data_IF_185126684677
#
_entry.id   IF_185126684677
#
_cell.length_a   1.000
_cell.length_b   1.000
_cell.length_c   1.000
_cell.angle_alpha   90.00
_cell.angle_beta   90.00
_cell.angle_gamma   90.00
#
_symmetry.space_group_name_H-M   'P 1'
#
loop_
_entity.id
_entity.type
_entity.pdbx_description
1 polymer ?
#
# COMPACT_ATOMS: atom_id res chain seq x y z
N UNK A 1 -28.63 1.14 -30.42
CA UNK A 1 -27.41 -0.04 -30.14
C UNK A 1 -27.54 -1.05 -29.14
N UNK A 2 -28.04 -1.67 -29.20
CA UNK A 2 -28.07 -3.09 -27.63
C UNK A 2 -26.63 -3.57 -27.33
N UNK A 3 -25.72 -2.94 -26.32
CA UNK A 3 -24.62 -3.58 -26.12
C UNK A 3 -24.79 -4.21 -24.85
N UNK A 4 -25.49 -5.75 -25.02
CA UNK A 4 -25.05 -6.49 -23.74
C UNK A 4 -23.32 -6.70 -23.59
N UNK A 5 -23.55 -6.67 -22.61
CA UNK A 5 -22.03 -6.88 -21.88
C UNK A 5 -21.94 -8.58 -21.92
N UNK A 6 -20.80 -8.71 -23.41
CA UNK A 6 -20.36 -9.66 -23.50
C UNK A 6 -19.69 -10.18 -21.91
N UNK A 7 -20.35 -11.28 -21.71
CA UNK A 7 -19.91 -12.43 -20.25
C UNK A 7 -18.35 -12.62 -20.37
N UNK A 8 -17.29 -12.00 -20.05
CA UNK A 8 -16.17 -12.18 -19.46
C UNK A 8 -15.99 -13.63 -18.89
N UNK A 9 -15.62 -14.19 -19.42
CA UNK A 9 -15.17 -15.84 -18.83
C UNK A 9 -13.86 -15.16 -18.17
N UNK A 10 -14.08 -14.96 -16.70
CA UNK A 10 -13.00 -14.97 -15.94
C UNK A 10 -11.91 -15.90 -16.26
N UNK A 11 -10.85 -16.00 -16.03
CA UNK A 11 -9.38 -17.41 -16.20
C UNK A 11 -9.34 -17.87 -15.05
N UNK A 12 -9.27 -19.20 -15.04
CA UNK A 12 -9.22 -20.13 -13.71
C UNK A 12 -8.09 -19.06 -12.17
N UNK A 13 -7.51 -18.64 -12.93
CA UNK A 13 -6.90 -17.38 -11.80
C UNK A 13 -7.47 -16.42 -11.11
N UNK A 14 -8.70 -16.26 -12.01
CA UNK A 14 -9.69 -14.98 -11.08
C UNK A 14 -10.88 -15.80 -9.78
N UNK A 15 -10.63 -17.34 -9.99
CA UNK A 15 -11.37 -17.79 -8.90
C UNK A 15 -11.26 -16.63 -7.43
N UNK A 16 -12.45 -16.23 -6.87
CA UNK A 16 -12.72 -15.57 -5.58
C UNK A 16 -11.79 -16.13 -5.02
N UNK A 17 -11.28 -15.33 -3.51
CA UNK A 17 -11.12 -16.86 -2.12
C UNK A 17 -12.34 -17.56 -1.81
N UNK A 18 -11.81 -18.90 -1.46
CA UNK A 18 -12.91 -19.32 -0.97
C UNK A 18 -12.83 -18.91 0.37
N UNK A 19 -14.21 -18.54 1.12
CA UNK A 19 -14.00 -18.53 2.46
C UNK A 19 -14.70 -19.47 3.24
N UNK A 20 -13.62 -19.99 4.41
CA UNK A 20 -14.15 -21.15 5.53
C UNK A 20 -13.54 -20.48 6.28
N UNK A 21 -14.44 -20.51 7.19
CA UNK A 21 -14.18 -19.70 8.56
C UNK A 21 -13.53 -20.34 9.60
N UNK A 22 -13.74 -21.66 10.09
CA UNK A 22 -12.46 -22.34 10.94
C UNK A 22 -10.68 -22.54 10.51
N UNK A 23 -11.20 -22.46 9.13
CA UNK A 23 -9.61 -22.46 8.74
C UNK A 23 -9.24 -21.29 8.71
N UNK A 24 -9.94 -20.20 8.61
CA UNK A 24 -9.21 -19.01 8.96
C UNK A 24 -9.14 -18.45 10.23
N UNK A 25 -10.30 -19.27 11.44
CA UNK A 25 -9.52 -19.21 12.82
C UNK A 25 -8.22 -19.46 13.34
N UNK A 26 -8.45 -20.68 12.48
CA UNK A 26 -6.97 -21.80 12.91
C UNK A 26 -6.14 -21.18 12.77
N UNK A 27 -5.94 -19.86 11.32
CA UNK A 27 -4.66 -19.96 11.32
C UNK A 27 -4.20 -18.16 11.51
N UNK A 28 -4.81 -17.44 11.66
CA UNK A 28 -5.65 -16.06 12.10
C UNK A 28 -4.10 -15.44 13.24
N UNK A 29 -3.47 -14.95 13.37
CA UNK A 29 -2.24 -15.23 14.10
C UNK A 29 -1.51 -13.41 13.53
N UNK A 30 -0.99 -13.42 14.76
CA UNK A 30 0.19 -12.05 14.23
C UNK A 30 1.40 -12.32 13.31
N UNK A 31 1.26 -11.21 12.01
CA UNK A 31 1.98 -11.60 11.02
C UNK A 31 2.40 -10.08 10.11
N UNK A 32 3.35 -10.21 9.17
CA UNK A 32 4.24 -8.94 8.45
C UNK A 32 2.84 -8.69 7.70
N UNK A 33 2.77 -7.65 7.40
CA UNK A 33 1.99 -7.39 5.68
C UNK A 33 3.17 -7.19 4.18
N UNK A 34 4.16 -7.70 4.78
CA UNK A 34 5.13 -8.15 3.98
C UNK A 34 5.29 -6.14 2.68
N UNK A 35 4.98 -5.54 2.86
CA UNK A 35 5.39 -3.97 1.92
C UNK A 35 6.96 -4.09 1.78
N UNK A 36 7.46 -4.88 2.90
CA UNK A 36 9.27 -5.18 2.50
C UNK A 36 9.86 -6.13 3.08
N UNK A 37 10.82 -6.90 2.50
CA UNK A 37 11.41 -8.00 3.56
C UNK A 37 12.77 -7.11 3.56
N UNK A 38 13.52 -7.15 4.73
CA UNK A 38 12.79 -7.02 6.32
C UNK A 38 12.16 -6.27 6.44
N UNK A 39 10.80 -6.41 6.92
CA UNK A 39 9.94 -5.63 7.34
C UNK A 39 10.13 -4.59 8.39
N UNK A 40 9.75 -3.57 8.26
CA UNK A 40 10.15 -1.67 8.65
C UNK A 40 10.33 -1.86 10.17
N UNK A 41 9.54 -2.90 11.17
CA UNK A 41 10.04 -3.20 12.51
C UNK A 41 11.90 -3.67 12.61
N UNK A 42 12.37 -4.22 11.56
CA UNK A 42 13.64 -4.67 11.53
C UNK A 42 14.93 -3.38 11.04
N UNK A 43 14.61 -2.20 10.77
CA UNK A 43 14.97 -1.11 10.57
C UNK A 43 15.68 -0.40 11.91
N UNK A 44 17.17 0.14 11.83
CA UNK A 44 17.84 0.33 12.39
C UNK A 44 18.57 1.74 12.30
N UNK A 45 18.92 2.14 13.57
CA UNK A 45 19.30 3.57 13.54
C UNK A 45 21.24 3.55 13.07
N UNK A 46 21.91 2.34 13.03
CA UNK A 46 23.35 2.41 12.20
C UNK A 46 23.20 2.51 10.96
N UNK A 47 21.59 2.52 10.46
CA UNK A 47 21.53 2.91 8.68
C UNK A 47 21.67 4.82 8.74
N UNK A 48 22.06 5.03 8.35
CA UNK A 48 22.11 6.80 8.57
C UNK A 48 21.95 7.35 6.77
N UNK A 49 21.96 8.68 6.94
CA UNK A 49 21.76 9.46 5.84
C UNK A 49 23.07 9.31 4.97
N UNK A 50 24.76 9.32 5.59
CA UNK A 50 25.80 8.66 4.65
C UNK A 50 25.58 7.33 4.06
N UNK A 51 25.09 6.64 5.22
CA UNK A 51 25.05 5.33 4.61
C UNK A 51 24.21 5.02 3.31
N UNK A 52 23.06 6.04 3.48
CA UNK A 52 21.82 5.58 2.09
C UNK A 52 22.77 6.72 0.89
N UNK A 53 23.14 7.70 0.84
CA UNK A 53 24.17 8.21 0.11
C UNK A 53 24.91 7.81 -1.05
N UNK A 54 25.51 6.72 -0.38
CA UNK A 54 26.62 5.42 -0.69
C UNK A 54 25.78 4.44 -1.25
N UNK A 55 24.75 3.98 -1.35
CA UNK A 55 23.98 3.43 -1.63
C UNK A 55 23.20 3.77 -3.00
N UNK A 56 22.62 5.12 -2.54
CA UNK A 56 22.43 6.24 -3.79
C UNK A 56 23.51 6.24 -5.27
N UNK A 57 24.59 6.32 -4.78
CA UNK A 57 26.04 7.09 -5.75
C UNK A 57 26.17 5.35 -6.16
N UNK A 58 26.06 4.30 -5.66
CA UNK A 58 26.37 3.22 -5.79
C UNK A 58 25.48 2.45 -7.30
N UNK A 59 23.70 2.36 -6.82
CA UNK A 59 23.24 2.44 -7.74
C UNK A 59 23.43 3.14 -9.10
N UNK A 60 23.43 4.41 -9.39
CA UNK A 60 23.84 5.62 -10.26
C UNK A 60 24.69 5.05 -10.56
N UNK A 61 26.00 4.41 -10.64
CA UNK A 61 26.97 3.98 -11.66
C UNK A 61 27.00 2.89 -12.53
N UNK A 62 25.68 2.11 -12.36
CA UNK A 62 25.31 1.25 -13.26
C UNK A 62 25.42 1.66 -14.77
N UNK A 63 25.74 0.84 -15.31
CA UNK A 63 25.73 1.58 -16.63
C UNK A 63 23.83 1.90 -17.51
N UNK A 64 22.70 0.88 -16.84
CA UNK A 64 21.85 1.19 -16.95
C UNK A 64 20.83 0.77 -15.70
N UNK A 65 21.07 2.31 -14.67
CA UNK A 65 20.53 2.13 -13.73
C UNK A 65 18.73 1.80 -13.78
N UNK A 66 17.96 1.73 -12.88
CA UNK A 66 16.53 1.12 -12.73
C UNK A 66 15.84 2.63 -12.65
N UNK A 67 14.49 2.70 -13.28
CA UNK A 67 13.56 4.03 -13.25
C UNK A 67 13.14 4.30 -12.31
N UNK A 68 12.81 5.74 -12.48
CA UNK A 68 12.32 5.97 -10.58
C UNK A 68 10.83 5.69 -10.49
N UNK A 69 10.67 5.34 -8.89
CA UNK A 69 9.77 5.42 -8.32
C UNK A 69 9.52 6.80 -7.18
N UNK A 70 8.84 7.84 -6.88
CA UNK A 70 8.92 8.86 -5.83
C UNK A 70 7.75 8.85 -5.52
N UNK A 71 7.68 8.69 -3.81
CA UNK A 71 6.52 9.07 -2.92
C UNK A 71 7.01 10.15 -2.17
N UNK A 72 5.92 11.04 -1.92
CA UNK A 72 5.66 12.15 -1.21
C UNK A 72 4.81 12.00 -0.05
N UNK A 73 5.42 11.97 1.29
CA UNK A 73 4.75 12.26 2.11
C UNK A 73 4.14 13.65 2.84
N UNK A 74 3.13 13.99 2.59
CA UNK A 74 2.64 15.63 2.88
C UNK A 74 1.64 15.29 4.19
N UNK A 75 2.21 15.68 5.61
CA UNK A 75 1.83 14.66 6.65
C UNK A 75 0.32 15.20 7.50
N UNK A 76 -0.33 16.39 6.82
CA UNK A 76 -1.44 17.33 7.35
C UNK A 76 -2.48 17.14 7.48
N UNK A 77 -3.03 16.97 8.34
CA UNK A 77 -4.85 16.54 8.15
C UNK A 77 -5.01 17.74 9.04
N UNK A 78 -6.70 18.53 8.65
CA UNK A 78 -7.37 19.38 9.67
C UNK A 78 -8.29 18.68 11.07
N UNK A 79 -8.40 17.18 10.62
CA UNK A 79 -9.05 16.66 11.72
C UNK A 79 -8.50 15.54 11.95
N UNK A 80 -8.76 14.90 13.06
CA UNK A 80 -8.33 13.81 13.77
C UNK A 80 -9.72 12.94 13.28
N UNK A 81 -8.87 11.66 12.66
CA UNK A 81 -10.34 10.59 12.25
C UNK A 81 -9.52 9.62 13.86
N UNK A 82 -10.30 9.02 14.29
CA UNK A 82 -9.95 8.31 15.78
C UNK A 82 -9.49 6.93 14.70
N UNK A 83 -9.97 6.54 14.13
CA UNK A 83 -9.27 5.07 13.06
C UNK A 83 -7.53 5.69 12.71
N UNK A 84 -7.16 6.51 12.40
CA UNK A 84 -6.24 6.46 11.31
C UNK A 84 -4.81 6.02 12.25
N UNK A 85 -4.00 5.59 11.37
CA UNK A 85 -2.54 4.77 12.13
C UNK A 85 -1.60 5.34 11.00
N UNK A 86 -1.69 6.74 10.14
CA UNK A 86 -0.98 7.29 9.62
C UNK A 86 0.29 8.38 10.14
N UNK A 87 1.39 8.24 10.17
CA UNK A 87 1.99 9.82 10.94
C UNK A 87 1.66 10.71 9.66
N UNK A 88 1.08 11.59 10.89
CA UNK A 88 0.43 12.97 10.85
C UNK A 88 0.48 13.91 11.41
N UNK A 89 0.64 15.08 11.17
CA UNK A 89 0.34 16.33 11.86
C UNK A 89 -1.01 17.05 11.82
N UNK A 90 -1.79 16.97 13.21
CA UNK A 90 -3.06 17.38 12.99
C UNK A 90 -3.03 19.03 13.48
N UNK A 91 -3.73 19.83 11.86
CA UNK A 91 -3.50 21.26 12.28
C UNK A 91 -4.49 22.42 11.52
N UNK A 92 -4.49 23.21 12.25
CA UNK A 92 -5.45 24.19 10.75
C UNK A 92 -4.76 25.22 10.55
N UNK A 93 -3.48 25.41 10.99
CA UNK A 93 -2.41 26.58 10.05
C UNK A 93 -1.96 26.04 8.74
N UNK A 94 -2.66 26.39 7.75
CA UNK A 94 -1.86 25.98 6.47
C UNK A 94 -0.64 26.38 5.85
N UNK A 95 -0.03 27.36 6.95
CA UNK A 95 0.81 27.85 6.44
C UNK A 95 2.42 27.35 6.37
N UNK A 96 1.86 26.31 7.54
CA UNK A 96 3.12 24.76 7.62
C UNK A 96 3.22 24.43 6.37
N UNK A 97 1.68 23.77 5.75
CA UNK A 97 2.90 22.84 4.48
C UNK A 97 3.30 24.19 3.40
N UNK A 98 3.69 25.45 3.00
CA UNK A 98 4.42 26.18 2.53
C UNK A 98 5.91 25.86 2.71
N UNK A 99 6.19 26.16 4.17
CA UNK A 99 7.39 25.81 4.79
C UNK A 99 8.02 24.51 4.89
N UNK A 100 6.76 22.97 5.21
CA UNK A 100 7.04 21.84 4.39
C UNK A 100 7.39 21.83 3.06
N UNK A 101 6.78 22.09 2.20
CA UNK A 101 7.40 22.43 0.46
C UNK A 101 8.63 22.76 0.37
N UNK A 102 9.48 23.83 1.09
CA UNK A 102 10.69 24.07 0.95
C UNK A 102 11.55 23.09 1.47
N UNK A 103 11.51 22.50 2.31
CA UNK A 103 12.27 21.01 3.04
C UNK A 103 12.03 20.25 1.73
N UNK A 104 11.28 20.14 1.71
CA UNK A 104 11.08 18.78 0.25
C UNK A 104 11.52 19.20 -0.89
N UNK A 105 11.23 20.35 -1.41
CA UNK A 105 12.38 21.23 -2.69
C UNK A 105 13.75 20.68 -2.21
N UNK A 106 14.42 21.40 -0.94
CA UNK A 106 15.97 21.23 -0.30
C UNK A 106 16.64 19.24 -0.34
N UNK A 107 15.22 18.10 0.16
CA UNK A 107 15.75 17.05 0.03
C UNK A 107 15.51 16.53 -1.30
N UNK A 108 14.81 16.77 -2.20
CA UNK A 108 15.15 16.53 -3.78
C UNK A 108 16.13 17.19 -4.23
N UNK A 109 16.62 18.36 -3.74
CA UNK A 109 18.07 18.84 -4.37
C UNK A 109 19.04 18.03 -3.97
N UNK A 110 18.80 17.31 -2.95
CA UNK A 110 20.17 16.55 -2.45
C UNK A 110 20.45 15.49 -2.99
N UNK A 111 19.32 14.49 -3.21
CA UNK A 111 19.19 13.26 -3.59
C UNK A 111 19.06 13.58 -5.05
N UNK A 112 18.90 14.53 -5.91
CA UNK A 112 18.90 14.64 -7.49
C UNK A 112 20.67 15.04 -7.41
N UNK A 113 21.31 15.22 -6.88
CA UNK A 113 22.66 15.91 -7.18
C UNK A 113 23.51 14.67 -7.21
N UNK A 114 22.86 13.39 -6.45
CA UNK A 114 23.69 11.95 -6.08
C UNK A 114 22.84 11.43 -7.53
N UNK A 115 22.00 11.79 -8.24
CA UNK A 115 21.22 10.92 -9.19
C UNK A 115 21.97 10.79 -10.78
N UNK A 116 22.23 10.07 -11.12
CA UNK A 116 22.55 10.12 -13.00
C UNK A 116 21.75 10.84 -13.82
N UNK A 117 21.88 11.61 -14.12
CA UNK A 117 20.96 12.11 -15.34
C UNK A 117 20.52 11.19 -15.96
N UNK A 118 19.14 12.13 -16.75
CA UNK A 118 18.50 11.17 -17.29
C UNK A 118 17.74 9.78 -16.82
N UNK A 119 17.67 9.54 -15.89
CA UNK A 119 16.42 8.42 -15.39
C UNK A 119 15.13 8.88 -15.24
N UNK A 120 14.33 8.05 -16.00
CA UNK A 120 12.87 8.40 -16.05
C UNK A 120 11.94 8.18 -14.96
N UNK A 121 11.14 9.13 -13.92
CA UNK A 121 10.20 8.62 -12.86
C UNK A 121 9.46 8.39 -14.09
N UNK A 122 8.89 6.78 -13.87
CA UNK A 122 7.57 5.72 -14.35
C UNK A 122 6.16 5.72 -13.59
N UNK A 123 6.97 6.62 -11.89
CA UNK A 123 5.86 6.34 -10.88
C UNK A 123 5.99 7.56 -10.40
N UNK A 124 5.05 8.42 -9.53
CA UNK A 124 4.93 9.34 -8.80
C UNK A 124 3.53 9.08 -7.74
N UNK A 125 3.75 9.56 -6.65
CA UNK A 125 2.69 9.81 -5.43
C UNK A 125 3.01 10.09 -4.65
N UNK A 126 1.62 11.45 -4.36
CA UNK A 126 1.26 12.04 -3.36
C UNK A 126 0.30 11.59 -2.44
N UNK A 127 1.14 11.06 -0.99
CA UNK A 127 0.08 10.54 -0.10
C UNK A 127 0.41 10.78 1.41
N UNK A 128 -0.17 10.45 2.75
CA UNK A 128 0.28 10.57 4.02
C UNK A 128 -0.49 10.98 4.62
N UNK A 129 -1.16 12.28 4.86
CA UNK A 129 -2.04 12.80 5.67
C UNK A 129 -3.03 13.27 4.53
N UNK A 130 -3.58 14.22 4.33
CA UNK A 130 -4.28 14.54 3.13
C UNK A 130 -3.20 15.71 2.31
N UNK A 131 -2.76 15.42 1.28
CA UNK A 131 -2.57 16.66 0.37
C UNK A 131 -3.27 17.52 0.23
N UNK A 132 -4.76 17.33 -0.07
CA UNK A 132 -5.21 18.60 -0.67
C UNK A 132 -5.58 19.68 0.61
N UNK A 133 -4.97 19.34 2.17
CA UNK A 133 -4.60 20.22 3.29
C UNK A 133 -4.22 21.25 2.91
N UNK A 134 -2.93 20.96 1.88
CA UNK A 134 -1.53 21.63 1.55
C UNK A 134 -2.53 22.93 0.38
N UNK A 135 -2.49 24.63 0.48
CA UNK A 135 -3.59 25.05 -0.89
C UNK A 135 -2.73 24.78 -1.69
N UNK A 136 -3.79 24.59 -3.37
CA UNK A 136 -3.48 24.48 -4.07
C UNK A 136 -1.94 25.17 -4.97
N UNK A 137 -1.81 26.45 -4.71
CA UNK A 137 -0.89 27.23 -5.33
C UNK A 137 0.68 26.68 -4.89
N UNK A 138 0.47 26.23 -3.58
CA UNK A 138 1.54 25.77 -2.78
C UNK A 138 1.84 24.04 -3.65
N UNK A 139 1.05 23.53 -3.76
CA UNK A 139 0.94 22.05 -4.32
C UNK A 139 1.67 22.17 -6.57
N UNK A 140 0.97 23.67 -6.37
CA UNK A 140 1.64 23.84 -7.94
C UNK A 140 3.25 24.54 -7.50
N UNK A 141 3.26 25.19 -6.68
CA UNK A 141 5.15 25.74 -6.50
C UNK A 141 5.68 24.01 -6.50
N UNK A 142 5.45 23.10 -5.41
CA UNK A 142 5.87 21.44 -5.52
C UNK A 142 5.73 21.18 -6.75
N UNK A 143 4.77 21.05 -7.60
CA UNK A 143 4.80 20.35 -8.83
C UNK A 143 5.92 20.80 -9.53
N UNK A 144 6.02 22.32 -9.97
CA UNK A 144 6.68 22.84 -10.71
C UNK A 144 8.57 22.40 -10.08
N UNK A 145 8.71 22.50 -9.10
CA UNK A 145 9.94 21.74 -8.50
C UNK A 145 10.23 20.60 -8.63
N UNK A 146 9.47 19.71 -8.73
CA UNK A 146 9.44 17.91 -9.30
C UNK A 146 10.23 17.87 -10.39
N UNK A 147 9.41 18.54 -11.73
CA UNK A 147 9.70 18.70 -12.71
C UNK A 147 10.53 19.72 -13.23
N UNK A 148 11.44 20.29 -12.66
CA UNK A 148 12.66 21.21 -12.51
C UNK A 148 13.67 20.06 -12.06
N UNK A 149 13.37 18.99 -11.47
CA UNK A 149 14.69 18.01 -11.04
C UNK A 149 14.22 17.04 -11.51
N UNK A 150 13.25 16.40 -11.83
CA UNK A 150 13.40 14.79 -12.33
C UNK A 150 12.48 14.85 -13.72
N UNK A 151 12.75 14.21 -14.72
CA UNK A 151 11.88 13.39 -15.88
C UNK A 151 10.79 12.59 -16.00
N UNK A 152 10.01 13.06 -16.16
CA UNK A 152 8.86 12.32 -16.33
C UNK A 152 8.71 11.47 -17.36
N UNK A 153 8.26 10.41 -17.56
CA UNK A 153 7.91 9.49 -18.49
C UNK A 153 6.87 10.04 -19.10
N UNK A 154 6.26 10.05 -20.20
CA UNK A 154 5.11 10.32 -20.63
C UNK A 154 3.93 9.21 -20.09
N UNK A 155 3.75 8.14 -20.07
CA UNK A 155 3.12 6.93 -19.84
C UNK A 155 3.35 7.08 -17.73
N UNK A 156 3.79 7.92 -17.23
CA UNK A 156 4.24 8.14 -15.80
C UNK A 156 2.57 7.66 -14.94
N UNK A 157 2.87 6.73 -14.31
CA UNK A 157 1.35 6.65 -13.46
C UNK A 157 1.60 7.61 -12.08
N UNK A 158 0.74 9.03 -12.21
CA UNK A 158 0.89 10.13 -11.38
C UNK A 158 -0.47 10.36 -10.54
N UNK A 159 0.15 9.62 -9.62
CA UNK A 159 -1.43 9.75 -7.96
C UNK A 159 -1.43 10.33 -7.47
N UNK A 160 -2.28 10.26 -6.62
CA UNK A 160 -2.73 11.34 -5.35
C UNK A 160 -3.80 10.79 -4.53
N UNK A 161 -3.44 11.33 -2.97
CA UNK A 161 -4.21 10.56 -1.63
C UNK A 161 -5.03 12.24 -1.97
N UNK A 162 -6.47 11.97 -1.94
CA UNK A 162 -7.43 13.20 -1.25
C UNK A 162 -8.63 12.73 -0.26
N UNK A 163 -8.90 13.70 0.64
CA UNK A 163 -10.04 13.61 0.99
C UNK A 163 -11.55 14.25 0.35
N UNK A 164 -12.04 13.53 0.56
CA UNK A 164 -13.62 14.73 -0.19
C UNK A 164 -14.01 15.77 0.73
N UNK A 165 -13.70 15.86 1.55
CA UNK A 165 -14.01 16.88 2.67
C UNK A 165 -13.25 17.98 2.48
N UNK A 166 -11.73 17.90 2.00
CA UNK A 166 -11.23 18.98 1.98
C UNK A 166 -10.68 19.26 0.77
N UNK A 167 -11.17 18.10 -0.30
CA UNK A 167 -10.59 19.02 -1.30
C UNK A 167 -11.39 19.50 -2.28
N UNK A 168 -10.66 20.48 -2.83
CA UNK A 168 -11.53 21.82 -3.80
C UNK A 168 -11.60 21.82 -5.27
N UNK A 169 -12.45 22.39 -6.33
CA UNK A 169 -12.10 22.35 -7.50
C UNK A 169 -11.01 22.70 -7.88
N UNK A 170 -10.20 23.54 -7.69
CA UNK A 170 -8.78 24.49 -7.56
C UNK A 170 -7.91 23.17 -7.01
N UNK A 171 -8.16 22.64 -6.51
CA UNK A 171 -7.22 21.05 -6.33
C UNK A 171 -7.45 20.26 -7.82
N UNK A 172 -8.80 19.90 -8.01
CA UNK A 172 -9.06 19.19 -8.67
C UNK A 172 -8.15 19.42 -9.78
N UNK A 173 -8.47 20.64 -10.49
CA UNK A 173 -7.66 21.08 -11.89
C UNK A 173 -6.42 21.24 -11.72
N UNK A 174 -5.51 21.53 -10.31
CA UNK A 174 -4.49 21.42 -10.49
C UNK A 174 -3.77 20.34 -11.09
N UNK A 175 -4.45 19.14 -10.66
CA UNK A 175 -4.07 17.30 -10.14
C UNK A 175 -4.19 17.28 -12.29
N UNK A 176 -5.32 17.15 -12.79
CA UNK A 176 -5.52 17.49 -14.14
C UNK A 176 -4.70 18.04 -14.83
N UNK A 177 -4.52 19.32 -14.97
CA UNK A 177 -3.52 20.33 -15.82
C UNK A 177 -2.25 19.97 -15.34
N UNK A 178 -1.95 19.08 -14.09
CA UNK A 178 -0.52 18.40 -13.96
C UNK A 178 0.27 17.28 -14.24
N UNK A 179 -1.16 16.07 -14.98
CA UNK A 179 -1.20 14.86 -15.73
C UNK A 179 -1.17 13.65 -14.82
N UNK A 180 -1.85 14.45 -13.23
CA UNK A 180 -2.70 13.14 -12.39
C UNK A 180 -3.30 12.45 -13.06
N UNK A 181 -3.06 11.09 -13.25
CA UNK A 181 -3.78 10.15 -13.85
C UNK A 181 -4.37 8.95 -12.81
N UNK A 182 -4.02 9.05 -11.66
CA UNK A 182 -5.02 7.88 -10.22
C UNK A 182 -4.85 9.15 -9.28
N UNK A 183 -6.60 8.86 -8.71
CA UNK A 183 -6.90 9.13 -7.47
C UNK A 183 -7.34 8.31 -6.70
N UNK A 184 -6.76 8.53 -5.51
CA UNK A 184 -7.15 7.68 -4.00
C UNK A 184 -8.00 8.57 -2.73
N UNK A 185 -9.17 7.90 -2.55
CA UNK A 185 -10.06 8.50 -2.26
C UNK A 185 -10.85 7.90 -0.84
N UNK A 186 -10.30 8.08 0.12
CA UNK A 186 -10.90 8.13 1.66
C UNK A 186 -12.30 7.82 1.70
N UNK A 187 -12.88 7.09 1.73
CA UNK A 187 -14.75 6.64 2.10
C UNK A 187 -14.78 6.17 3.53
N UNK A 188 -14.32 5.03 3.74
CA UNK A 188 -14.26 4.00 4.68
C UNK A 188 -15.49 3.40 5.00
N UNK A 189 -16.86 4.39 4.87
CA UNK A 189 -18.24 3.95 5.43
C UNK A 189 -18.97 4.78 5.10
N UNK A 190 -20.02 4.59 4.67
CA UNK A 190 -21.66 5.79 4.55
C UNK A 190 -22.24 5.79 5.53
N UNK A 191 -22.49 4.53 6.89
CA UNK A 191 -23.15 4.77 8.08
C UNK A 191 -23.03 6.05 8.78
N UNK A 192 -24.06 6.99 8.70
CA UNK A 192 -23.51 8.35 9.58
C UNK A 192 -23.51 8.26 10.89
N UNK A 193 -23.78 6.83 11.83
CA UNK A 193 -23.53 6.57 13.17
C UNK A 193 -21.79 6.29 13.24
N UNK A 194 -21.49 4.71 12.10
CA UNK A 194 -19.58 4.79 12.21
C UNK A 194 -18.99 5.85 12.03
N UNK A 195 -19.23 7.18 10.85
CA UNK A 195 -18.96 8.10 10.73
C UNK A 195 -18.58 9.12 11.77
N UNK A 196 -19.86 9.41 13.23
CA UNK A 196 -20.12 9.79 13.65
C UNK A 196 -18.85 9.42 14.99
N UNK A 197 -18.88 8.02 15.03
CA UNK A 197 -18.24 7.43 15.99
C UNK A 197 -16.33 7.53 15.60
N UNK A 198 -16.36 7.41 14.45
CA UNK A 198 -14.96 7.60 14.31
C UNK A 198 -14.59 8.80 13.79
N UNK A 199 -14.99 9.97 13.94
CA UNK A 199 -15.36 11.32 13.88
C UNK A 199 -14.87 12.04 12.43
N UNK A 200 -15.28 11.06 11.37
CA UNK A 200 -15.03 11.23 9.86
C UNK A 200 -16.74 11.22 9.23
N UNK A 201 -17.22 12.53 9.38
CA UNK A 201 -18.80 12.91 8.69
C UNK A 201 -18.25 13.41 7.35
N UNK A 202 -18.36 12.34 6.42
CA UNK A 202 -18.81 12.76 5.06
C UNK A 202 -19.84 11.85 4.02
N UNK A 203 -21.03 12.55 4.12
CA UNK A 203 -22.14 12.52 3.18
C UNK A 203 -22.28 11.90 2.37
N UNK A 204 -22.40 10.51 1.47
CA UNK A 204 -22.11 9.91 0.28
C UNK A 204 -22.59 11.38 -0.83
N UNK A 205 -23.18 11.98 -0.56
CA UNK A 205 -23.54 13.19 -1.72
C UNK A 205 -22.40 13.62 -2.00
N UNK A 206 -21.85 14.01 -0.97
CA UNK A 206 -20.45 15.06 -1.01
C UNK A 206 -19.28 14.17 -1.67
N UNK A 207 -19.38 12.92 -1.31
CA UNK A 207 -18.30 11.86 -2.36
C UNK A 207 -18.40 11.88 -3.54
N UNK A 208 -19.92 11.29 -3.67
CA UNK A 208 -20.48 10.88 -5.27
C UNK A 208 -19.59 12.45 -6.24
N UNK A 209 -19.96 13.38 -5.87
CA UNK A 209 -19.91 14.86 -6.36
C UNK A 209 -18.67 15.07 -6.71
N UNK A 210 -17.70 14.44 -5.36
CA UNK A 210 -16.14 14.40 -6.01
C UNK A 210 -15.35 13.48 -6.83
N UNK A 211 -16.37 11.90 -6.45
CA UNK A 211 -15.83 11.37 -7.76
C UNK A 211 -16.18 11.64 -8.87
N UNK A 212 -17.66 12.08 -9.34
CA UNK A 212 -18.02 12.75 -10.87
C UNK A 212 -17.35 13.38 -11.47
N UNK A 213 -16.76 14.63 -10.41
CA UNK A 213 -15.77 15.12 -10.65
C UNK A 213 -14.49 15.25 -11.18
N UNK A 214 -13.94 13.67 -10.52
CA UNK A 214 -12.76 13.54 -10.89
C UNK A 214 -12.88 12.53 -12.47
N UNK A 215 -13.96 11.97 -12.50
CA UNK A 215 -13.98 11.94 -14.16
C UNK A 215 -14.12 12.64 -14.86
N UNK A 216 -15.15 13.50 -14.48
CA UNK A 216 -15.08 14.77 -15.67
C UNK A 216 -13.94 15.57 -16.01
N UNK A 217 -12.90 15.33 -15.53
CA UNK A 217 -11.53 15.46 -15.78
C UNK A 217 -10.56 14.95 -16.26
N UNK A 218 -10.88 13.48 -16.36
CA UNK A 218 -10.36 12.33 -17.45
C UNK A 218 -9.49 11.68 -16.26
N UNK A 219 -9.53 11.62 -14.86
CA UNK A 219 -8.44 10.66 -14.21
C UNK A 219 -8.93 9.54 -14.09
N UNK A 220 -7.99 8.92 -15.26
CA UNK A 220 -7.68 7.46 -15.38
C UNK A 220 -8.16 5.79 -14.43
N UNK A 221 -7.66 6.12 -12.94
CA UNK A 221 -8.01 5.25 -12.42
C UNK A 221 -8.35 5.43 -10.73
N UNK A 222 -9.55 5.76 -10.17
CA UNK A 222 -9.74 5.54 -8.99
C UNK A 222 -10.18 4.58 -7.74
N UNK A 223 -9.17 4.75 -6.99
CA UNK A 223 -8.87 3.58 -5.86
C UNK A 223 -10.18 4.53 -4.77
N UNK A 224 -10.76 3.54 -4.75
CA UNK A 224 -12.06 4.05 -2.86
C UNK A 224 -11.17 3.18 -1.51
N UNK A 225 -10.99 3.67 -0.62
CA UNK A 225 -10.55 3.00 0.84
C UNK A 225 -11.80 3.12 1.59
N UNK A 226 -12.06 1.84 1.79
CA UNK A 226 -12.81 1.00 3.31
C UNK A 226 -12.30 0.53 3.77
N UNK A 227 -12.65 0.59 5.67
CA UNK A 227 -12.87 -0.06 6.32
C UNK A 227 -13.54 -0.84 7.24
N UNK A 228 -13.39 -2.03 7.22
CA UNK A 228 -14.39 -3.20 8.10
C UNK A 228 -13.39 -3.27 9.31
N UNK A 229 -14.68 -3.03 10.34
CA UNK A 229 -14.32 -3.23 11.97
C UNK A 229 -14.50 -2.26 12.81
N UNK A 230 -15.01 -1.03 11.71
CA UNK A 230 -15.21 -0.04 12.83
C UNK A 230 -16.32 -0.12 14.00
N UNK A 231 -16.52 0.68 14.94
CA UNK A 231 -17.69 0.85 15.70
C UNK A 231 -18.52 0.70 15.01
N UNK A 232 -20.17 0.35 15.43
CA UNK A 232 -21.72 -0.34 14.89
C UNK A 232 -21.11 -0.52 14.00
N UNK A 233 -20.35 -0.94 13.06
CA UNK A 233 -20.60 -2.11 11.70
C UNK A 233 -21.34 -3.32 11.94
N UNK A 234 -21.70 -3.70 11.50
CA UNK A 234 -22.17 -5.23 11.10
C UNK A 234 -22.48 -5.73 9.81
N UNK A 235 -22.67 -6.84 9.33
CA UNK A 235 -22.59 -7.57 7.62
C UNK A 235 -23.89 -6.79 6.86
N UNK A 236 -24.25 -6.09 7.25
CA UNK A 236 -25.49 -5.70 6.99
C UNK A 236 -25.53 -4.28 6.49
N UNK A 237 -25.83 -3.27 7.53
CA UNK A 237 -25.09 -2.37 7.48
C UNK A 237 -23.90 -2.31 6.68
N UNK A 238 -22.81 -2.97 6.71
CA UNK A 238 -21.74 -2.63 5.84
C UNK A 238 -22.03 -2.74 4.08
N UNK A 239 -22.38 -3.82 4.51
CA UNK A 239 -23.55 -4.35 2.94
C UNK A 239 -24.38 -2.89 2.28
N UNK A 240 -24.53 -1.77 2.82
CA UNK A 240 -25.61 -0.82 2.63
C UNK A 240 -24.29 0.04 1.81
N UNK A 241 -22.70 -0.16 2.21
CA UNK A 241 -22.03 0.90 1.75
C UNK A 241 -21.41 0.10 0.72
N UNK A 242 -21.10 -1.27 1.10
CA UNK A 242 -20.54 -1.96 -0.54
C UNK A 242 -21.76 -1.58 -1.48
N UNK A 243 -22.73 -2.00 -1.61
CA UNK A 243 -23.38 -2.05 -2.96
C UNK A 243 -23.85 -0.52 -3.46
N UNK A 244 -23.22 0.62 -2.61
CA UNK A 244 -23.30 1.90 -2.67
C UNK A 244 -22.06 2.09 -3.67
N UNK A 245 -20.68 1.68 -3.01
CA UNK A 245 -19.58 1.73 -4.28
C UNK A 245 -19.48 0.95 -5.26
N UNK A 246 -20.05 -0.22 -5.52
CA UNK A 246 -20.72 -1.10 -6.36
C UNK A 246 -21.20 -0.23 -7.60
N UNK A 247 -21.94 0.53 -7.22
CA UNK A 247 -22.61 1.15 -7.85
C UNK A 247 -21.88 3.04 -8.35
N UNK A 248 -21.20 2.96 -7.56
CA UNK A 248 -20.26 4.14 -8.10
C UNK A 248 -19.65 3.86 -8.77
N UNK A 249 -18.82 2.59 -8.94
CA UNK A 249 -18.20 2.01 -10.18
C UNK A 249 -16.34 2.47 -9.92
N UNK A 250 -15.82 2.69 -9.13
CA UNK A 250 -14.30 2.75 -8.74
C UNK A 250 -13.60 1.18 -9.80
N UNK A 251 -12.80 1.90 -10.17
CA UNK A 251 -11.54 0.80 -10.79
C UNK A 251 -10.78 0.25 -9.46
N UNK A 252 -10.86 0.17 -8.60
CA UNK A 252 -9.60 -0.71 -7.43
C UNK A 252 -10.64 0.17 -6.39
N UNK A 253 -10.57 -0.83 -5.78
CA UNK A 253 -10.92 -1.06 -4.22
C UNK A 253 -9.95 -1.43 -2.80
N UNK A 254 -9.61 -0.83 -2.04
CA UNK A 254 -8.84 -1.83 -0.65
C UNK A 254 -10.08 -1.24 0.33
N UNK A 255 -9.77 -2.63 1.26
CA UNK A 255 -11.06 -2.56 1.94
C UNK A 255 -10.31 -3.20 3.24
N UNK A 256 -9.93 -2.53 4.12
CA UNK A 256 -8.88 -2.61 5.03
C UNK A 256 -9.36 -3.13 6.44
N UNK A 257 -8.89 -4.00 7.41
CA UNK A 257 -8.93 -4.32 8.21
C UNK A 257 -9.04 -3.74 9.48
N UNK A 258 -9.75 -3.08 10.17
CA UNK A 258 -9.17 -2.11 11.31
C UNK A 258 -8.94 -2.76 12.21
N UNK A 259 -7.60 -2.00 12.71
CA UNK A 259 -6.83 -2.63 13.78
C UNK A 259 -7.08 -1.42 14.94
N UNK A 260 -7.26 -1.98 16.14
CA UNK A 260 -7.30 -1.05 17.52
C UNK A 260 -6.38 -1.35 18.54
N UNK A 261 -5.52 0.11 17.98
CA UNK A 261 -4.16 -0.60 19.01
C UNK A 261 -4.08 1.12 20.01
N UNK A 262 -5.51 1.57 20.88
CA UNK A 262 -5.11 2.43 21.79
C UNK A 262 -3.95 3.18 22.80
N UNK A 263 -3.32 1.69 22.73
CA UNK A 263 -1.97 2.04 23.39
C UNK A 263 -0.62 2.55 22.97
N UNK A 264 -0.63 2.17 21.25
CA UNK A 264 0.37 2.82 20.84
C UNK A 264 -0.40 4.18 19.57
N UNK A 265 -1.45 4.27 19.59
CA UNK A 265 -2.55 5.43 18.55
C UNK A 265 -3.45 5.96 19.76
N UNK A 266 -2.87 7.15 20.17
CA UNK A 266 -3.63 7.27 21.44
C UNK A 266 -4.97 8.25 21.33
N UNK A 267 -5.21 8.42 19.93
CA UNK A 267 -6.47 9.24 19.40
C UNK A 267 -7.83 7.82 19.71
N UNK A 268 -7.46 6.73 19.28
CA UNK A 268 -8.62 5.70 19.24
C UNK A 268 -9.12 5.37 20.96
N UNK A 269 -8.40 5.80 21.29
CA UNK A 269 -9.24 6.00 22.92
C UNK A 269 -10.46 6.62 22.71
N UNK A 270 -10.66 7.45 21.89
CA UNK A 270 -12.01 8.01 21.36
C UNK A 270 -13.03 7.36 21.43
N UNK A 271 -12.61 6.06 20.78
CA UNK A 271 -13.56 4.76 19.76
C UNK A 271 -14.37 4.46 21.29
N UNK A 272 -15.59 3.76 20.92
CA UNK A 272 -16.25 3.29 21.96
C UNK A 272 -15.81 1.71 21.72
N UNK A 273 -15.29 1.40 22.62
CA UNK A 273 -14.47 -0.23 22.46
C UNK A 273 -15.89 -1.14 22.66
N UNK A 274 -16.53 -1.36 23.10
CA UNK A 274 -18.10 -1.83 23.59
C UNK A 274 -18.76 -2.03 21.72
N UNK A 275 -18.68 -1.15 21.31
CA UNK A 275 -19.22 -1.28 19.74
C UNK A 275 -18.72 -1.24 18.42
N UNK A 276 -17.46 -2.08 18.96
CA UNK A 276 -16.46 -2.87 18.19
C UNK A 276 -16.97 -4.05 17.69
N UNK A 277 -17.24 -4.48 16.82
CA UNK A 277 -17.50 -5.73 16.42
C UNK A 277 -16.75 -6.68 16.73
N UNK A 278 -17.60 -7.77 16.73
CA UNK A 278 -16.92 -8.99 17.73
C UNK A 278 -15.54 -9.92 16.33
N UNK A 279 -15.09 -10.92 17.04
CA UNK A 279 -14.17 -11.37 15.77
C UNK A 279 -15.22 -12.26 15.03
N UNK A 280 -15.83 -12.36 15.20
CA UNK A 280 -16.84 -13.17 14.28
C UNK A 280 -17.72 -12.59 13.61
N UNK A 281 -18.41 -11.50 14.08
CA UNK A 281 -19.17 -10.57 13.12
C UNK A 281 -18.14 -9.67 12.19
N UNK A 282 -16.09 -9.64 12.67
CA UNK A 282 -15.55 -8.94 11.22
C UNK A 282 -15.40 -10.38 10.58
N UNK A 283 -15.28 -11.28 10.71
CA UNK A 283 -14.94 -12.09 9.48
C UNK A 283 -16.25 -12.47 8.89
N UNK A 284 -17.31 -12.49 9.31
CA UNK A 284 -18.77 -12.17 8.47
C UNK A 284 -18.83 -10.62 7.38
N UNK A 285 -18.09 -9.88 8.19
CA UNK A 285 -18.84 -8.73 7.20
C UNK A 285 -17.00 -8.73 6.04
N UNK A 286 -16.17 -9.03 6.26
CA UNK A 286 -15.10 -9.73 5.22
C UNK A 286 -15.89 -10.82 4.51
N UNK A 287 -16.40 -11.87 4.63
CA UNK A 287 -17.14 -12.83 3.85
C UNK A 287 -18.14 -11.69 2.82
N UNK A 288 -18.94 -11.20 3.47
CA UNK A 288 -19.72 -10.10 2.46
C UNK A 288 -19.41 -9.58 1.72
N UNK A 289 -18.24 -8.90 1.88
CA UNK A 289 -17.29 -8.01 1.07
C UNK A 289 -16.31 -8.74 0.07
N UNK A 290 -16.01 -10.09 0.01
CA UNK A 290 -15.22 -10.49 -0.74
C UNK A 290 -16.94 -11.27 -1.79
N UNK A 291 -17.86 -11.72 -1.15
CA UNK A 291 -18.98 -12.03 -2.11
C UNK A 291 -19.07 -11.30 -2.69
N UNK A 292 -19.53 -9.88 -2.20
CA UNK A 292 -20.08 -8.66 -3.10
C UNK A 292 -19.67 -8.38 -4.22
N UNK A 293 -18.27 -7.76 -3.58
CA UNK A 293 -17.35 -7.13 -4.90
C UNK A 293 -16.69 -7.94 -5.67
N UNK A 294 -16.82 -9.58 -5.90
CA UNK A 294 -16.66 -10.41 -6.86
C UNK A 294 -17.58 -11.13 -7.56
N UNK A 295 -18.83 -11.22 -6.97
CA UNK A 295 -20.16 -11.03 -7.67
C UNK A 295 -20.63 -9.60 -8.64
N UNK A 296 -20.08 -8.53 -7.89
CA UNK A 296 -20.00 -7.13 -8.40
C UNK A 296 -19.21 -6.72 -9.47
N UNK A 297 -18.68 -7.94 -10.18
CA UNK A 297 -17.71 -7.28 -11.24
C UNK A 297 -16.48 -6.96 -10.87
N UNK A 298 -15.76 -6.96 -9.61
CA UNK A 298 -14.06 -6.91 -9.46
C UNK A 298 -13.33 -8.13 -8.99
N UNK A 299 -12.16 -8.32 -9.67
CA UNK A 299 -11.44 -9.05 -9.35
C UNK A 299 -10.89 -9.09 -7.79
N UNK A 300 -10.61 -9.99 -6.94
CA UNK A 300 -9.49 -10.05 -5.78
C UNK A 300 -8.40 -9.76 -6.12
N UNK A 301 -7.34 -8.84 -5.90
CA UNK A 301 -6.22 -8.90 -6.32
C UNK A 301 -5.46 -9.64 -5.69
N UNK A 302 -5.47 -9.14 -4.04
CA UNK A 302 -4.77 -9.85 -2.58
C UNK A 302 -5.00 -9.61 -1.84
N UNK A 303 -4.82 -9.53 -0.20
CA UNK A 303 -5.05 -8.66 0.53
C UNK A 303 -6.16 -8.45 0.93
N UNK A 304 -6.48 -6.96 1.05
CA UNK A 304 -7.20 -6.12 1.04
C UNK A 304 -8.04 -5.41 -0.57
N UNK A 305 -7.42 -5.71 -1.40
CA UNK A 305 -7.85 -5.38 -2.82
C UNK A 305 -8.39 -5.80 -3.67
N UNK A 306 -9.28 -5.03 -4.14
CA UNK A 306 -10.16 -5.06 -5.28
C UNK A 306 -10.02 -4.53 -6.89
N UNK A 307 -9.91 -5.15 -8.07
CA UNK A 307 -9.80 -4.01 -9.27
C UNK A 307 -11.13 -5.08 -10.50
N UNK A 308 -11.47 -3.74 -11.35
CA UNK A 308 -11.76 -4.27 -12.22
C UNK A 308 -11.18 -4.92 -12.92
N UNK A 309 -11.50 -6.14 -13.63
CA UNK A 309 -10.88 -6.94 -14.67
C UNK A 309 -10.35 -6.49 -15.91
N UNK A 310 -10.25 -4.84 -16.49
CA UNK A 310 -9.53 -4.49 -17.33
C UNK A 310 -8.73 -3.51 -16.43
N UNK A 311 -8.41 -3.39 -15.17
CA UNK A 311 -7.27 -2.87 -14.22
C UNK A 311 -6.23 -3.36 -14.82
N UNK A 312 -5.24 -2.48 -14.48
CA UNK A 312 -3.70 -3.19 -14.93
C UNK A 312 -2.79 -3.77 -13.97
N UNK A 313 -3.77 -3.72 -12.77
CA UNK A 313 -3.47 -4.65 -11.41
C UNK A 313 -3.66 -6.43 -12.11
N UNK A 314 -4.80 -6.37 -12.88
CA UNK A 314 -5.46 -7.44 -13.09
C UNK A 314 -4.64 -7.89 -14.16
N UNK A 315 -4.42 -7.41 -15.07
CA UNK A 315 -2.97 -8.03 -16.55
C UNK A 315 -1.55 -7.89 -15.50
N UNK A 316 -1.36 -7.58 -14.38
CA UNK A 316 -0.14 -7.74 -14.30
C UNK A 316 -0.25 -9.28 -13.06
N UNK A 317 -0.98 -9.25 -12.27
CA UNK A 317 -1.95 -10.75 -11.62
C UNK A 317 -1.65 -11.92 -12.35
N UNK A 318 -2.07 -11.84 -14.06
CA UNK A 318 -2.27 -13.00 -14.97
C UNK A 318 -0.93 -13.25 -15.18
N UNK A 319 0.10 -11.76 -15.68
CA UNK A 319 1.13 -11.72 -16.19
C UNK A 319 2.27 -12.24 -15.74
N UNK A 320 1.86 -12.58 -13.54
CA UNK A 320 2.79 -12.76 -12.79
C UNK A 320 3.85 -11.39 -12.45
N UNK A 321 3.57 -10.04 -12.95
CA UNK A 321 4.16 -8.71 -13.37
C UNK A 321 3.92 -8.22 -12.00
N UNK A 322 3.08 -8.32 -11.12
CA UNK A 322 2.29 -7.98 -10.43
C UNK A 322 3.41 -7.79 -9.15
N UNK A 323 3.34 -6.48 -8.35
CA UNK A 323 4.48 -6.42 -7.39
C UNK A 323 4.05 -5.55 -6.24
N UNK A 324 4.79 -5.65 -4.87
CA UNK A 324 3.92 -5.18 -4.11
C UNK A 324 5.23 -4.27 -2.83
N UNK A 325 4.84 -2.67 -2.57
CA UNK A 325 5.88 -2.38 -1.55
C UNK A 325 4.90 -1.70 -1.15
N UNK A 326 5.69 -0.30 -0.15
CA UNK A 326 5.14 0.67 1.03
C UNK A 326 3.77 1.21 0.81
N UNK A 327 3.70 1.76 -0.74
CA UNK A 327 2.32 1.77 -1.10
C UNK A 327 1.52 1.04 -1.53
N UNK A 328 1.29 -0.30 -1.64
CA UNK A 328 0.75 -1.25 -1.50
C UNK A 328 1.09 -2.16 -2.96
N UNK A 329 -0.06 -2.57 -3.70
CA UNK A 329 0.24 -2.90 -5.06
C UNK A 329 0.64 -2.52 -6.46
N UNK A 330 1.37 -2.71 -7.20
CA UNK A 330 1.99 -1.71 -8.02
C UNK A 330 2.29 -2.66 -9.69
N UNK A 331 2.39 -2.26 -10.52
CA UNK A 331 2.75 -2.78 -12.02
C UNK A 331 4.11 -2.00 -11.98
N UNK A 332 4.84 -1.32 -11.17
CA UNK A 332 6.02 -0.41 -11.37
C UNK A 332 6.97 -1.69 -10.73
N UNK A 333 7.60 -2.83 -11.34
CA UNK A 333 8.41 -3.57 -10.27
C UNK A 333 9.85 -3.23 -10.94
N UNK A 334 10.87 -3.07 -10.00
CA UNK A 334 12.03 -3.12 -10.45
C UNK A 334 12.83 -1.41 -10.82
N UNK A 335 11.73 -0.72 -10.40
CA UNK A 335 12.30 0.30 -9.92
C UNK A 335 12.48 1.17 -8.04
N UNK A 336 13.84 2.05 -9.10
CA UNK A 336 13.88 2.97 -7.18
C UNK A 336 13.09 3.30 -6.82
N UNK A 337 12.77 3.11 -5.42
CA UNK A 337 11.45 3.73 -4.94
C UNK A 337 12.14 5.00 -3.77
N UNK A 338 12.17 6.53 -4.49
CA UNK A 338 12.87 7.01 -3.49
C UNK A 338 11.35 7.62 -2.13
N UNK A 339 11.30 7.52 -1.62
CA UNK A 339 10.86 8.26 -0.08
C UNK A 339 10.70 9.29 0.09
N UNK A 340 10.15 10.63 -0.26
CA UNK A 340 10.81 12.28 0.06
C UNK A 340 9.61 12.61 1.31
N UNK A 341 9.79 13.40 2.00
CA UNK A 341 9.38 13.87 3.49
C UNK A 341 9.23 13.16 4.44
N UNK A 342 8.87 13.91 5.73
CA UNK A 342 8.15 12.95 6.74
C UNK A 342 8.28 12.05 6.62
N UNK A 343 8.94 10.69 7.83
CA UNK A 343 8.52 9.36 7.94
C UNK A 343 8.67 8.48 6.79
N UNK A 344 8.89 9.45 5.39
CA UNK A 344 8.55 7.99 3.69
C UNK A 344 9.63 7.39 3.91
N UNK A 345 9.64 6.07 3.48
CA UNK A 345 10.45 4.95 2.87
C UNK A 345 10.38 5.08 1.80
N UNK A 346 12.32 5.03 1.79
CA UNK A 346 12.07 4.46 -0.02
C UNK A 346 13.05 3.20 0.39
N UNK A 347 13.30 2.39 -0.99
CA UNK A 347 13.76 1.29 -1.58
C UNK A 347 14.68 1.65 -3.00
N UNK A 348 16.03 1.76 -2.38
CA UNK A 348 16.69 2.07 -3.66
C UNK A 348 17.93 1.04 -3.47
N UNK A 349 18.06 0.40 -4.59
CA UNK A 349 18.83 -0.83 -4.91
C UNK A 349 18.67 -2.00 -3.59
N UNK A 350 20.10 -1.81 -2.69
CA UNK A 350 19.69 -3.15 -2.08
C UNK A 350 19.74 -2.89 -0.73
N UNK A 351 18.35 -1.69 -0.49
CA UNK A 351 18.24 -1.01 0.91
C UNK A 351 16.93 -0.71 0.85
N UNK A 352 16.78 -0.17 2.14
CA UNK A 352 15.18 0.75 2.92
C UNK A 352 15.73 1.55 3.82
N UNK A 353 15.36 2.55 3.43
CA UNK A 353 15.99 3.50 4.19
C UNK A 353 14.75 4.73 4.51
N UNK A 354 14.06 5.04 5.92
CA UNK A 354 13.29 6.06 6.17
C UNK A 354 13.94 7.27 7.43
N UNK A 355 12.77 8.14 6.49
CA UNK A 355 12.78 9.53 6.99
C UNK A 355 12.24 9.36 8.60
N UNK A 356 13.01 10.76 9.12
CA UNK A 356 12.89 10.75 10.68
C UNK A 356 10.89 10.97 10.41
N UNK A 357 10.41 10.54 11.79
CA UNK A 357 8.81 10.50 12.17
C UNK A 357 8.35 11.67 12.60
N UNK A 358 8.92 12.46 13.35
CA UNK A 358 8.87 13.65 13.73
C UNK A 358 9.35 14.83 12.40
N UNK A 359 8.05 15.63 12.86
CA UNK A 359 8.11 16.74 11.41
C UNK A 359 9.24 17.94 11.62
N UNK A 360 9.69 18.02 13.33
CA UNK A 360 10.97 18.90 13.58
C UNK A 360 12.24 18.73 13.29
N UNK A 361 12.01 17.25 13.65
CA UNK A 361 13.04 16.52 13.24
C UNK A 361 13.69 15.93 12.18
N UNK A 362 13.04 15.81 11.18
CA UNK A 362 13.17 15.53 9.78
C UNK A 362 13.16 17.08 9.24
N UNK A 363 12.77 18.12 9.49
CA UNK A 363 13.25 19.56 9.02
C UNK A 363 14.04 19.66 9.65
N UNK A 364 14.95 19.96 10.99
CA UNK A 364 16.19 20.00 11.30
C UNK A 364 17.14 19.13 10.79
N UNK A 365 16.92 17.87 10.24
CA UNK A 365 18.11 17.03 9.56
C UNK A 365 18.24 17.38 8.25
N UNK A 366 17.19 17.94 7.39
CA UNK A 366 17.02 18.67 5.89
C UNK A 366 17.79 19.97 5.79
N UNK A 367 17.85 20.59 6.90
CA UNK A 367 18.54 22.15 7.09
C UNK A 367 19.99 21.62 7.39
N UNK A 368 20.48 20.85 8.20
CA UNK A 368 21.94 20.45 8.24
C UNK A 368 22.44 19.63 7.90
N UNK A 369 21.79 18.41 6.85
CA UNK A 369 22.19 17.21 6.27
C UNK A 369 21.91 17.11 4.79
N UNK A 370 20.84 17.82 4.41
CA UNK A 370 20.25 17.61 3.36
C UNK A 370 19.25 16.58 3.26
N UNK A 371 19.45 15.34 3.92
CA UNK A 371 18.51 14.58 4.24
C UNK A 371 18.08 14.01 5.55
N UNK A 372 17.22 13.67 5.67
CA UNK A 372 16.69 13.29 6.53
C UNK A 372 16.19 11.63 7.27
N UNK A 373 17.13 10.58 6.54
CA UNK A 373 17.08 9.66 6.87
C UNK A 373 17.38 8.95 8.05
N UNK A 374 16.95 8.48 9.13
CA UNK A 374 16.98 8.17 10.51
C UNK A 374 17.23 6.73 10.85
N UNK A 375 16.75 5.80 10.15
CA UNK A 375 17.16 4.02 9.99
C UNK A 375 16.43 3.68 8.75
N UNK A 376 17.23 2.49 9.16
CA UNK A 376 17.13 1.33 7.51
C UNK A 376 17.92 0.27 7.48
N UNK A 377 17.87 -0.25 6.36
CA UNK A 377 18.75 -1.77 6.57
C UNK A 377 19.08 -1.47 5.18
N UNK A 378 20.39 -2.74 5.43
CA UNK A 378 21.25 -2.90 3.77
C UNK A 378 20.70 -4.53 3.84
N UNK A 379 20.17 -5.09 2.38
CA UNK A 379 20.29 -6.07 2.55
C UNK A 379 21.26 -7.45 1.79
N UNK A 380 20.83 -8.33 2.93
CA UNK A 380 21.64 -9.24 2.63
C UNK A 380 21.70 -10.07 1.45
N UNK A 381 22.64 -10.81 0.59
CA UNK A 381 22.09 -11.87 -0.41
C UNK A 381 20.69 -12.70 -0.44
N UNK A 382 20.70 -13.57 1.39
CA UNK A 382 19.92 -14.25 1.97
C UNK A 382 18.15 -13.21 2.15
N UNK A 383 18.33 -12.07 2.32
CA UNK A 383 17.25 -11.13 2.14
C UNK A 383 16.98 -10.83 1.02
N UNK A 384 17.97 -10.59 -0.21
CA UNK A 384 16.88 -10.29 -1.50
C UNK A 384 16.54 -11.80 -2.07
N UNK A 385 16.92 -12.67 -1.50
CA UNK A 385 16.49 -14.15 -2.11
C UNK A 385 14.98 -14.03 -1.80
N UNK A 386 14.78 -14.19 -0.22
CA UNK A 386 13.32 -14.66 0.25
C UNK A 386 12.51 -13.36 0.14
N UNK A 387 13.04 -12.30 0.08
CA UNK A 387 11.90 -11.24 -0.56
C UNK A 387 11.34 -11.55 -1.83
N UNK A 388 12.01 -12.07 -3.09
CA UNK A 388 11.86 -12.02 -4.09
C UNK A 388 10.56 -13.68 -4.00
N UNK A 389 11.13 -14.53 -3.21
CA UNK A 389 10.50 -15.45 -2.66
C UNK A 389 8.83 -15.25 -2.40
N UNK A 390 8.77 -14.46 -0.75
CA UNK A 390 7.64 -13.73 -0.35
C UNK A 390 7.01 -13.01 -1.10
N UNK A 391 7.47 -12.04 -1.91
CA UNK A 391 6.69 -11.21 -3.05
C UNK A 391 6.10 -12.17 -4.39
N UNK A 392 6.56 -13.20 -4.61
CA UNK A 392 5.99 -14.11 -5.77
C UNK A 392 4.92 -14.88 -5.54
N UNK A 393 4.86 -15.40 -3.93
CA UNK A 393 3.67 -15.74 -3.26
C UNK A 393 2.65 -14.93 -2.47
N UNK A 394 3.01 -13.50 -2.28
CA UNK A 394 1.89 -12.94 -1.97
C UNK A 394 1.16 -12.21 -3.07
N UNK A 395 1.92 -11.65 -4.52
CA UNK A 395 1.65 -11.41 -5.66
C UNK A 395 0.81 -12.26 -6.73
N UNK A 396 1.84 -13.15 -6.85
CA UNK A 396 1.28 -14.15 -8.13
C UNK A 396 0.43 -15.51 -7.43
N UNK A 397 0.29 -15.82 -6.17
CA UNK A 397 -0.58 -16.81 -5.46
C UNK A 397 0.28 -18.03 -6.04
N UNK A 398 1.57 -18.24 -6.96
CA UNK A 398 2.44 -19.36 -7.13
C UNK A 398 3.78 -18.93 -7.26
N UNK A 399 4.49 -19.67 -6.60
CA UNK A 399 6.29 -19.70 -6.92
C UNK A 399 6.89 -21.18 -7.45
N UNK A 400 7.49 -21.01 -8.99
CA UNK A 400 7.96 -21.55 -9.54
C UNK A 400 9.88 -21.94 -8.73
N UNK A 401 10.33 -22.91 -8.50
CA UNK A 401 11.41 -23.61 -7.63
C UNK A 401 12.18 -23.44 -8.93
N UNK A 402 12.15 -23.56 -10.40
CA UNK A 402 13.52 -23.32 -11.00
C UNK A 402 14.02 -22.10 -10.93
N UNK A 403 12.59 -21.08 -11.15
CA UNK A 403 12.88 -19.94 -11.21
C UNK A 403 13.97 -19.30 -10.04
N UNK A 404 13.55 -19.52 -9.08
CA UNK A 404 14.63 -18.97 -7.75
C UNK A 404 16.19 -19.69 -7.99
N UNK A 405 15.61 -21.29 -8.09
CA UNK A 405 17.22 -22.09 -8.20
C UNK A 405 18.11 -21.31 -9.34
N UNK A 406 17.17 -20.40 -10.60
CA UNK A 406 18.05 -20.50 -11.87
C UNK A 406 18.95 -19.14 -11.47
N UNK A 407 18.18 -18.05 -10.81
CA UNK A 407 18.56 -16.55 -10.03
C UNK A 407 19.56 -16.55 -8.83
N UNK A 408 19.57 -17.22 -8.21
CA UNK A 408 20.35 -17.44 -7.00
C UNK A 408 21.20 -18.51 -6.69
N UNK A 409 21.28 -19.44 -7.66
CA UNK A 409 22.20 -20.31 -7.65
C UNK A 409 21.77 -21.44 -6.50
N UNK A 410 21.04 -22.16 -6.23
CA UNK A 410 20.51 -22.72 -5.09
C UNK A 410 20.00 -23.96 -5.47
N UNK A 411 19.75 -24.88 -4.39
CA UNK A 411 18.57 -25.95 -4.49
C UNK A 411 17.80 -25.70 -3.69
N UNK A 412 16.13 -25.45 -3.91
CA UNK A 412 15.34 -24.54 -3.62
C UNK A 412 15.12 -25.65 -2.55
N UNK A 413 14.41 -26.81 -2.57
CA UNK A 413 14.03 -27.91 -1.61
C UNK A 413 14.74 -28.38 -0.35
N UNK A 414 16.32 -28.55 -0.56
CA UNK A 414 17.17 -28.13 0.25
C UNK A 414 17.61 -26.87 0.93
N UNK A 415 17.41 -25.81 0.73
CA UNK A 415 17.72 -24.72 1.51
C UNK A 415 16.54 -24.22 1.83
N UNK A 416 15.69 -24.53 1.58
CA UNK A 416 14.37 -24.02 2.31
C UNK A 416 13.54 -25.36 2.85
N UNK A 417 14.38 -26.34 3.00
CA UNK A 417 13.20 -27.77 3.88
C UNK A 417 12.79 -27.44 4.98
N UNK A 418 13.12 -26.54 5.97
CA UNK A 418 12.20 -26.28 6.71
C UNK A 418 11.08 -25.72 6.42
N UNK A 419 11.48 -24.64 5.86
CA UNK A 419 9.71 -23.54 4.97
C UNK A 419 8.80 -24.81 4.64
N UNK A 420 9.81 -25.68 4.03
CA UNK A 420 8.20 -26.92 3.00
C UNK A 420 7.88 -27.52 4.18
N UNK A 421 8.73 -28.12 5.47
CA UNK A 421 8.00 -29.13 6.49
C UNK A 421 7.02 -28.05 7.22
N UNK A 422 7.00 -26.82 7.40
CA UNK A 422 6.40 -25.50 8.03
C UNK A 422 4.85 -25.76 7.14
N UNK A 423 4.92 -25.82 5.75
CA UNK A 423 3.91 -25.68 4.52
C UNK A 423 3.39 -26.94 4.89
N UNK A 424 3.32 -27.87 4.84
CA UNK A 424 2.95 -29.17 5.10
C UNK A 424 1.23 -29.39 5.86
N UNK A 425 1.16 -28.59 6.83
CA UNK A 425 -0.19 -29.08 7.91
C UNK A 425 -1.35 -27.85 7.20
N UNK A 426 -0.71 -27.01 6.41
CA UNK A 426 -1.29 -25.95 5.61
C UNK A 426 -1.92 -27.01 3.90
N UNK A 427 -1.39 -27.38 3.70
CA UNK A 427 -1.34 -28.33 2.44
C UNK A 427 -2.42 -28.94 2.75
N UNK A 428 -2.07 -30.06 4.11
CA UNK A 428 -3.67 -30.82 4.63
C UNK A 428 -4.68 -30.36 4.79
N UNK A 429 -4.71 -28.48 5.01
CA UNK A 429 -5.51 -28.10 5.30
C UNK A 429 -5.99 -27.56 3.37
N UNK A 430 -6.04 -27.64 2.88
CA UNK A 430 -6.05 -27.20 1.51
C UNK A 430 -5.55 -25.60 1.32
N UNK A 431 -4.79 -25.30 2.11
CA UNK A 431 -4.29 -23.54 1.72
C UNK A 431 -3.72 -23.41 0.63
N UNK A 432 -3.05 -24.60 -0.04
CA UNK A 432 -2.01 -24.77 -1.13
C UNK A 432 -1.65 -25.89 -1.49
N UNK A 433 -0.65 -26.22 -2.78
CA UNK A 433 -0.20 -27.32 -2.84
C UNK A 433 1.15 -27.54 -3.22
N UNK A 434 1.87 -28.56 -2.82
CA UNK A 434 3.18 -28.58 -2.76
C UNK A 434 3.51 -29.44 -3.87
N UNK A 435 4.06 -29.06 -5.17
CA UNK A 435 4.28 -29.61 -6.44
C UNK A 435 5.93 -29.78 -6.05
N UNK A 436 5.97 -30.72 -7.33
CA UNK A 436 7.87 -31.24 -7.13
C UNK A 436 8.27 -29.97 -7.83
N UNK A 437 7.79 -28.92 -8.85
CA UNK A 437 8.64 -28.08 -9.79
C UNK A 437 8.19 -26.47 -9.24
N UNK A 438 6.73 -26.38 -8.15
CA UNK A 438 5.97 -25.28 -7.51
C UNK A 438 5.36 -25.19 -6.17
N UNK A 439 4.93 -24.12 -5.70
CA UNK A 439 4.42 -24.08 -4.63
C UNK A 439 3.17 -23.47 -5.17
N UNK A 440 2.01 -23.56 -5.39
CA UNK A 440 0.85 -23.23 -5.49
C UNK A 440 -0.33 -22.48 -4.41
N UNK A 441 -0.87 -21.34 -4.18
CA UNK A 441 -2.18 -20.85 -3.24
C UNK A 441 -2.98 -21.28 -3.76
N UNK A 442 -4.22 -22.07 -2.80
CA UNK A 442 -5.27 -22.59 -3.44
C UNK A 442 -6.18 -21.26 -3.20
N UNK A 443 -7.29 -21.29 -3.53
CA UNK A 443 -8.24 -19.84 -3.78
C UNK A 443 -8.71 -19.87 -2.03
N UNK A 444 -9.12 -21.39 -1.30
CA UNK A 444 -8.79 -20.87 0.38
C UNK A 444 -7.69 -20.72 0.76
N UNK A 445 -6.40 -20.16 -0.06
CA UNK A 445 -4.99 -19.65 0.73
C UNK A 445 -5.06 -18.38 0.61
N UNK A 446 -5.76 -17.99 -0.51
CA UNK A 446 -5.97 -16.42 -0.58
C UNK A 446 -5.96 -15.66 0.36
N UNK A 447 -6.69 -15.43 1.45
CA UNK A 447 -7.39 -14.81 2.38
C UNK A 447 -5.82 -15.08 3.32
N UNK A 448 -5.31 -15.95 3.10
CA UNK A 448 -4.65 -16.62 4.36
C UNK A 448 -2.88 -16.31 3.20
N UNK A 449 -2.84 -15.51 2.43
CA UNK A 449 -1.16 -15.66 2.08
C UNK A 449 -0.42 -15.59 2.96
N UNK A 450 -0.55 -14.56 3.46
CA UNK A 450 0.58 -13.75 4.64
C UNK A 450 0.89 -15.22 5.16
N UNK A 451 -0.03 -16.09 5.74
CA UNK A 451 0.72 -17.25 6.50
C UNK A 451 1.17 -18.33 5.75
N UNK A 452 0.93 -18.33 4.34
CA UNK A 452 2.41 -19.02 3.83
C UNK A 452 3.44 -18.65 3.19
N UNK A 453 3.42 -17.15 3.03
CA UNK A 453 4.45 -16.39 2.88
C UNK A 453 5.64 -16.25 4.55
N UNK A 454 5.26 -16.71 5.68
CA UNK A 454 6.08 -16.72 7.07
C UNK A 454 6.87 -17.37 6.89
N UNK A 455 6.78 -18.63 6.48
CA UNK A 455 7.70 -19.89 6.40
C UNK A 455 9.19 -19.68 5.97
N UNK A 456 9.02 -18.57 4.99
CA UNK A 456 10.05 -17.94 4.40
C UNK A 456 10.59 -17.22 4.92
N UNK A 457 10.23 -16.17 5.89
CA UNK A 457 10.54 -15.33 7.29
C UNK A 457 11.21 -15.33 7.40
N UNK A 458 13.04 -15.26 7.53
CA UNK A 458 14.13 -15.67 8.65
C UNK A 458 14.12 -14.93 9.86
N UNK A 459 13.68 -13.88 9.75
CA UNK A 459 13.40 -12.73 10.99
C UNK A 459 12.39 -13.44 11.86
N UNK A 460 11.32 -13.59 11.47
CA UNK A 460 10.57 -14.05 12.20
C UNK A 460 10.72 -15.80 13.34
N UNK A 461 11.64 -16.71 12.87
CA UNK A 461 12.20 -17.66 12.97
C UNK A 461 12.80 -17.06 14.09
N UNK A 462 13.85 -16.42 13.82
CA UNK A 462 14.78 -15.95 15.02
C UNK A 462 14.12 -15.00 15.99
N UNK A 463 12.73 -14.65 15.72
CA UNK A 463 12.51 -13.64 16.79
C UNK A 463 11.56 -14.09 17.69
N UNK A 464 10.99 -15.12 17.38
CA UNK A 464 10.27 -15.73 18.12
C UNK A 464 8.80 -14.97 18.05
N UNK A 465 7.81 -15.29 19.19
CA UNK A 465 6.29 -14.94 18.67
C UNK A 465 6.19 -13.38 18.16
N UNK A 466 5.54 -13.51 16.79
CA UNK A 466 5.34 -12.06 16.80
C UNK A 466 4.85 -11.15 17.36
N UNK A 467 4.75 -10.40 18.35
CA UNK A 467 4.00 -9.47 19.20
C UNK A 467 3.89 -8.02 18.82
N UNK A 468 4.71 -7.95 17.34
CA UNK A 468 4.94 -6.75 16.86
C UNK A 468 3.89 -6.39 15.02
N UNK A 469 3.03 -7.27 15.25
CA UNK A 469 2.60 -6.99 13.71
C UNK A 469 0.80 -7.45 14.05
N UNK A 470 -0.16 -6.68 13.43
CA UNK A 470 -1.90 -7.18 13.27
C UNK A 470 -1.70 -8.64 13.24
N UNK A 471 -2.95 -9.14 13.41
CA UNK A 471 -3.49 -10.13 12.99
C UNK A 471 -3.70 -10.22 11.91
N UNK A 472 -3.64 -11.59 10.56
CA UNK A 472 -3.52 -11.90 9.37
C UNK A 472 -4.89 -11.92 8.45
N UNK A 473 -5.92 -11.67 9.40
CA UNK A 473 -7.30 -11.64 9.18
C UNK A 473 -7.93 -11.03 9.94
#
# INVERSE_FOLDING_TARGET
LDHSPEEFEMPERWDPPVFNKEIILKYDKPGPRYTSYPTAPYFHEGFDGKAYERVIEETNRASAPPPLSLYFHLPFCQSVCYFCGCNVTFTKDRTLGDLYVDHVLREMDTLTGRMKPGRRVVQLHWGGGTPTFIPAKVLERLWRGIKARFELSPDAEIGVEIDPREVTDEHLALFAESGFNRISMGIQDFDPRVQKAVHRIQPEELTRRVFDRCRALGMESINVDLIYGLPYQSRDRFRDTVEKIIAMGPDRIAVFNFAYLPEMIGHQKAIPKEALPSPSEKLSILEMVVERFTTGGYAYIGMDHFARPTDELCLALQNRTLYRNFQGYTTKAGCDLYGIGVTSIGQVGRCYAQNAKELGDYQRRIREQGLAVFRGVLLTDDDVMRRDIITRLMCHFVLYKAEIEELYGIRFDETFADAIEDLKPMEADGLLSLHPDRIEVCPLGRLLVRNIAMPFDAYLRKAGEAKRFSRTV
#
